data_IF_868953973897
#
_entry.id   IF_868953973897
#
_cell.length_a   1.000
_cell.length_b   1.000
_cell.length_c   1.000
_cell.angle_alpha   90.00
_cell.angle_beta   90.00
_cell.angle_gamma   90.00
#
_symmetry.space_group_name_H-M   'P 1'
#
loop_
_entity.id
_entity.type
_entity.pdbx_description
1 polymer ?
#
# COMPACT_ATOMS: atom_id res chain seq x y z
N UNK A 1 -34.59 -21.73 64.63
CA UNK A 1 -35.19 -20.60 64.40
C UNK A 1 -34.37 -19.62 63.77
N UNK A 2 -34.28 -19.38 62.66
CA UNK A 2 -33.60 -18.64 61.64
C UNK A 2 -34.26 -18.58 60.42
N UNK A 3 -34.38 -16.98 60.18
CA UNK A 3 -35.61 -16.56 59.04
C UNK A 3 -35.26 -16.71 57.55
N UNK A 4 -36.24 -17.42 57.09
CA UNK A 4 -35.69 -17.71 55.31
C UNK A 4 -36.94 -16.83 54.69
N UNK A 5 -36.65 -15.66 54.53
CA UNK A 5 -37.28 -14.37 53.75
C UNK A 5 -36.16 -13.17 53.47
N UNK A 6 -35.59 -13.73 52.10
CA UNK A 6 -35.25 -12.39 51.91
C UNK A 6 -34.26 -12.73 50.08
N UNK A 7 -34.66 -13.59 49.76
CA UNK A 7 -34.08 -14.17 48.14
C UNK A 7 -34.53 -14.13 46.76
N UNK A 8 -36.46 -14.02 47.12
CA UNK A 8 -36.95 -13.77 45.86
C UNK A 8 -37.21 -12.66 45.29
N UNK A 9 -36.98 -11.54 45.48
CA UNK A 9 -36.94 -9.81 44.56
C UNK A 9 -36.05 -9.62 43.89
N UNK A 10 -34.89 -10.01 43.50
CA UNK A 10 -33.91 -9.50 42.95
C UNK A 10 -33.93 -10.52 41.56
N UNK A 11 -34.61 -11.62 41.27
CA UNK A 11 -34.63 -12.86 40.23
C UNK A 11 -35.85 -11.87 39.44
N UNK A 12 -36.82 -11.36 39.78
CA UNK A 12 -37.88 -10.43 38.85
C UNK A 12 -37.38 -9.30 38.41
N UNK A 13 -37.01 -8.55 39.00
CA UNK A 13 -36.23 -7.50 38.61
C UNK A 13 -34.67 -7.13 37.29
N UNK A 14 -34.08 -8.59 37.60
CA UNK A 14 -33.35 -8.92 36.50
C UNK A 14 -33.72 -9.20 34.85
N UNK A 15 -35.13 -10.01 35.06
CA UNK A 15 -35.69 -10.77 33.97
C UNK A 15 -36.67 -9.30 33.29
N UNK A 16 -36.92 -8.33 34.25
CA UNK A 16 -37.90 -7.10 33.47
C UNK A 16 -36.99 -6.56 32.30
N UNK A 17 -35.44 -6.28 32.94
CA UNK A 17 -34.34 -5.33 32.55
C UNK A 17 -33.90 -6.06 31.50
N UNK A 18 -33.93 -7.24 31.12
CA UNK A 18 -33.49 -7.73 30.00
C UNK A 18 -34.30 -8.23 29.04
N UNK A 19 -35.71 -8.04 29.11
CA UNK A 19 -36.42 -7.63 28.49
C UNK A 19 -36.92 -6.77 27.53
N UNK A 20 -36.41 -5.68 28.61
CA UNK A 20 -36.96 -4.01 28.17
C UNK A 20 -35.43 -4.06 26.90
N UNK A 21 -34.19 -4.64 27.12
CA UNK A 21 -33.28 -4.27 26.30
C UNK A 21 -33.36 -5.01 24.96
N UNK A 22 -33.78 -6.57 25.13
CA UNK A 22 -34.88 -7.10 23.41
C UNK A 22 -35.50 -6.40 22.80
N UNK A 23 -36.28 -5.64 23.61
CA UNK A 23 -37.54 -4.76 22.86
C UNK A 23 -36.63 -3.23 22.26
N UNK A 24 -35.70 -2.65 22.90
CA UNK A 24 -35.13 -2.24 22.41
C UNK A 24 -34.19 -1.75 21.39
N UNK A 25 -33.58 -3.33 21.04
CA UNK A 25 -32.81 -3.79 20.54
C UNK A 25 -33.27 -3.93 18.89
N UNK A 26 -35.00 -4.11 19.22
CA UNK A 26 -35.88 -4.75 17.92
C UNK A 26 -36.30 -3.31 17.11
N UNK A 27 -36.59 -2.06 17.86
CA UNK A 27 -36.74 -0.84 17.67
C UNK A 27 -35.53 -0.09 16.79
N UNK A 28 -34.61 -0.26 16.72
CA UNK A 28 -33.47 -0.36 16.16
C UNK A 28 -32.66 -0.75 14.98
N UNK A 29 -33.35 -2.07 14.99
CA UNK A 29 -33.54 -2.55 13.44
C UNK A 29 -34.51 -2.17 12.13
N UNK A 30 -35.55 -1.54 12.93
CA UNK A 30 -36.71 -0.97 12.17
C UNK A 30 -36.74 -0.07 11.53
N UNK A 31 -35.84 1.04 12.22
CA UNK A 31 -35.78 2.45 11.25
C UNK A 31 -34.26 2.40 10.37
N UNK A 32 -33.17 1.44 9.89
CA UNK A 32 -32.62 1.68 9.16
C UNK A 32 -32.49 0.90 7.94
N UNK A 33 -34.23 0.34 8.15
CA UNK A 33 -34.62 -0.65 6.47
C UNK A 33 -34.01 0.49 5.53
N UNK A 34 -33.37 0.64 4.64
CA UNK A 34 -33.15 1.23 3.77
C UNK A 34 -34.61 1.27 2.65
N UNK A 35 -35.00 1.60 2.66
CA UNK A 35 -36.54 1.44 1.38
C UNK A 35 -35.69 0.74 0.20
N UNK A 36 -35.91 -0.76 0.23
CA UNK A 36 -35.36 -1.50 -0.90
C UNK A 36 -36.23 -1.91 -1.82
N UNK A 37 -37.67 -1.15 -1.89
CA UNK A 37 -38.84 -1.19 -2.27
C UNK A 37 -38.81 -1.18 -3.77
N UNK A 38 -37.50 -0.03 -4.02
CA UNK A 38 -37.10 0.81 -5.70
C UNK A 38 -36.84 -0.34 -6.59
N UNK A 39 -37.60 -0.89 -7.42
CA UNK A 39 -37.46 -1.78 -8.58
C UNK A 39 -35.84 -1.21 -8.97
N UNK A 40 -35.29 0.11 -9.16
CA UNK A 40 -34.09 0.23 -9.53
C UNK A 40 -33.02 -0.09 -8.86
N UNK A 41 -33.21 0.36 -7.92
CA UNK A 41 -32.48 -0.08 -6.65
C UNK A 41 -31.86 -1.20 -6.82
N UNK A 42 -32.77 -2.58 -6.45
CA UNK A 42 -32.41 -3.99 -6.67
C UNK A 42 -31.77 -4.32 -7.85
N UNK A 43 -32.10 -3.87 -9.22
CA UNK A 43 -31.76 -3.84 -10.16
C UNK A 43 -30.01 -3.45 -10.34
N UNK A 44 -29.67 -2.65 -9.73
CA UNK A 44 -28.62 -2.02 -9.60
C UNK A 44 -27.48 -2.64 -8.35
N UNK A 45 -28.04 -3.51 -7.50
CA UNK A 45 -27.45 -3.94 -6.42
C UNK A 45 -27.20 -5.38 -6.77
N UNK A 46 -28.31 -5.85 -7.74
CA UNK A 46 -27.93 -6.98 -8.17
C UNK A 46 -26.90 -6.88 -9.63
N UNK A 47 -26.90 -5.70 -10.36
CA UNK A 47 -25.83 -5.82 -11.23
C UNK A 47 -24.40 -5.74 -10.55
N UNK A 48 -24.16 -5.18 -9.51
CA UNK A 48 -23.05 -5.09 -8.66
C UNK A 48 -22.67 -6.48 -8.07
N UNK A 49 -23.84 -7.01 -7.80
CA UNK A 49 -23.33 -8.10 -7.08
C UNK A 49 -22.65 -9.04 -8.11
N UNK A 50 -23.33 -9.84 -9.67
CA UNK A 50 -22.76 -9.79 -10.33
C UNK A 50 -21.75 -9.74 -10.60
N UNK A 51 -21.63 -8.66 -11.32
CA UNK A 51 -20.20 -7.71 -11.48
C UNK A 51 -18.82 -8.87 -10.30
N UNK A 52 -19.31 -8.22 -8.88
CA UNK A 52 -18.55 -9.16 -7.88
C UNK A 52 -18.33 -10.13 -8.13
N UNK A 53 -18.77 -10.92 -7.68
CA UNK A 53 -19.30 -12.73 -8.65
C UNK A 53 -17.91 -13.04 -9.51
N UNK A 54 -18.48 -12.20 -10.85
CA UNK A 54 -17.62 -12.59 -11.75
C UNK A 54 -15.95 -12.33 -11.15
N UNK A 55 -15.61 -10.98 -10.88
CA UNK A 55 -14.34 -10.64 -10.63
C UNK A 55 -13.62 -11.97 -9.29
N UNK A 56 -14.59 -12.47 -8.90
CA UNK A 56 -14.07 -13.16 -7.63
C UNK A 56 -13.61 -14.49 -8.72
N UNK A 57 -14.75 -15.21 -9.76
CA UNK A 57 -14.53 -16.16 -10.07
C UNK A 57 -13.18 -15.96 -11.33
N UNK A 58 -13.03 -14.92 -11.83
CA UNK A 58 -11.77 -14.79 -12.31
C UNK A 58 -10.64 -14.71 -11.75
N UNK A 59 -10.13 -13.88 -10.20
CA UNK A 59 -9.46 -13.81 -9.14
C UNK A 59 -8.89 -15.71 -9.01
N UNK A 60 -9.61 -16.16 -8.94
CA UNK A 60 -9.57 -17.29 -8.32
C UNK A 60 -8.73 -18.49 -9.53
N UNK A 61 -8.70 -17.72 -10.65
CA UNK A 61 -7.83 -18.75 -11.74
C UNK A 61 -6.49 -17.84 -12.22
N UNK A 62 -6.12 -16.71 -11.44
CA UNK A 62 -5.38 -16.66 -11.39
C UNK A 62 -4.10 -16.68 -10.55
N UNK A 63 -2.66 -16.65 -11.05
CA UNK A 63 -1.54 -16.71 -10.30
C UNK A 63 -1.79 -15.92 -8.91
N UNK A 64 -1.45 -16.71 -7.70
CA UNK A 64 -1.68 -16.34 -6.44
C UNK A 64 -0.23 -15.68 -5.99
N UNK A 65 -0.26 -14.12 -6.04
CA UNK A 65 1.19 -13.47 -6.08
C UNK A 65 1.23 -13.00 -4.49
N UNK A 66 -0.12 -13.03 -4.11
CA UNK A 66 -0.14 -12.77 -2.02
C UNK A 66 0.37 -13.04 -1.24
N UNK A 67 1.19 -12.53 -0.54
CA UNK A 67 2.24 -12.90 0.78
C UNK A 67 3.10 -11.64 0.92
N UNK A 68 4.40 -12.39 2.07
CA UNK A 68 5.42 -11.39 2.07
C UNK A 68 6.45 -12.07 1.37
N UNK A 69 7.01 -10.63 0.61
CA UNK A 69 8.45 -10.71 0.01
C UNK A 69 9.06 -10.00 -0.02
N UNK A 70 10.20 -10.59 -0.44
CA UNK A 70 11.55 -9.56 0.24
C UNK A 70 12.41 -9.79 -1.37
N UNK A 71 13.03 -8.45 -1.69
CA UNK A 71 13.65 -8.81 -2.61
C UNK A 71 15.57 -9.32 -2.57
N UNK A 72 15.89 -10.37 -3.22
CA UNK A 72 16.48 -11.88 -3.63
C UNK A 72 18.24 -10.69 -3.60
N UNK A 73 18.24 -9.38 -3.96
CA UNK A 73 19.23 -9.31 -3.51
C UNK A 73 19.19 -6.89 -3.80
N UNK A 74 19.71 -6.41 -2.58
CA UNK A 74 19.52 -4.92 -2.22
C UNK A 74 19.68 -4.33 -3.28
N UNK A 75 19.38 -3.05 -4.15
CA UNK A 75 19.72 -2.42 -5.00
C UNK A 75 20.08 -1.00 -4.58
N UNK A 76 20.94 -1.02 -5.12
CA UNK A 76 21.80 0.84 -4.43
C UNK A 76 21.78 1.23 -5.89
N UNK A 77 22.22 0.89 -6.95
CA UNK A 77 22.04 1.56 -8.42
C UNK A 77 21.78 0.42 -9.24
N UNK A 78 20.23 1.39 -9.87
CA UNK A 78 19.70 0.34 -10.81
C UNK A 78 20.66 0.32 -12.61
N UNK A 79 20.35 -0.95 -12.59
CA UNK A 79 21.39 -1.49 -14.44
C UNK A 79 20.30 -2.13 -14.78
N UNK A 80 20.09 -1.04 -16.54
CA UNK A 80 19.39 -2.23 -17.06
C UNK A 80 19.28 -3.77 -17.14
N UNK A 81 18.43 -4.27 -17.95
CA UNK A 81 18.53 -5.62 -18.12
C UNK A 81 20.12 -6.49 -18.47
N UNK A 82 20.79 -5.28 -19.73
CA UNK A 82 21.65 -5.70 -19.76
C UNK A 82 23.15 -5.37 -18.98
N UNK A 83 22.98 -4.77 -18.05
CA UNK A 83 24.16 -4.53 -16.93
C UNK A 83 24.39 -3.15 -17.18
N UNK A 84 23.97 -2.48 -17.84
CA UNK A 84 24.43 -0.77 -18.21
C UNK A 84 23.65 0.24 -17.53
N UNK A 85 23.98 1.45 -17.05
CA UNK A 85 23.47 2.50 -16.62
C UNK A 85 22.52 2.77 -17.41
N UNK A 86 21.25 3.45 -17.24
CA UNK A 86 20.08 4.05 -17.95
C UNK A 86 20.65 4.74 -19.01
N UNK A 87 19.86 4.89 -19.93
CA UNK A 87 20.68 5.79 -21.65
C UNK A 87 19.88 7.20 -21.52
N UNK A 88 20.58 7.82 -20.32
CA UNK A 88 20.46 9.37 -19.93
C UNK A 88 20.37 10.58 -21.17
N UNK A 89 19.68 11.00 -21.18
CA UNK A 89 19.41 12.60 -21.85
C UNK A 89 20.84 13.42 -21.25
N UNK A 90 21.43 14.70 -21.96
CA UNK A 90 22.74 15.16 -21.44
C UNK A 90 21.80 15.99 -19.97
N UNK A 91 20.94 16.40 -20.29
CA UNK A 91 20.19 16.88 -18.88
C UNK A 91 20.22 16.16 -17.94
N UNK A 92 19.28 15.02 -18.03
CA UNK A 92 19.64 13.28 -16.96
C UNK A 92 21.16 12.86 -16.63
N UNK A 93 22.02 13.23 -17.49
CA UNK A 93 23.67 12.98 -17.05
C UNK A 93 23.78 14.01 -16.05
N UNK A 94 23.68 15.15 -16.57
CA UNK A 94 24.59 16.78 -15.62
C UNK A 94 23.48 16.28 -14.36
N UNK A 95 22.40 16.07 -14.20
CA UNK A 95 22.05 15.86 -12.73
C UNK A 95 22.25 14.97 -12.22
N UNK A 96 22.07 13.70 -12.97
CA UNK A 96 23.37 12.48 -12.33
C UNK A 96 24.34 12.71 -11.70
N UNK A 97 25.11 13.50 -12.64
CA UNK A 97 26.64 13.73 -12.38
C UNK A 97 26.82 14.70 -10.91
N UNK A 98 26.20 15.74 -10.80
CA UNK A 98 25.76 16.66 -9.96
C UNK A 98 25.31 15.85 -8.89
N UNK A 99 24.51 15.38 -8.30
CA UNK A 99 23.89 14.42 -7.31
C UNK A 99 25.08 13.48 -6.65
N UNK A 100 25.89 12.74 -7.88
CA UNK A 100 26.96 12.11 -6.94
C UNK A 100 28.02 13.29 -6.44
N UNK A 101 28.57 14.26 -7.32
CA UNK A 101 29.50 15.15 -6.46
C UNK A 101 29.03 15.40 -5.05
N UNK A 102 27.38 15.64 -5.40
CA UNK A 102 27.56 16.41 -3.63
C UNK A 102 27.09 15.01 -2.93
N UNK A 103 27.05 13.97 -2.61
CA UNK A 103 26.70 13.22 -1.79
C UNK A 103 28.40 12.54 -2.11
N UNK A 104 29.38 13.07 -2.51
CA UNK A 104 30.83 12.38 -2.14
C UNK A 104 31.50 14.02 -1.10
N UNK A 105 30.41 15.16 -1.58
CA UNK A 105 30.84 16.18 -0.93
C UNK A 105 30.04 16.07 1.03
N UNK A 106 29.49 14.94 1.18
CA UNK A 106 28.41 15.20 2.86
C UNK A 106 27.54 16.23 2.37
N UNK A 107 26.79 16.41 1.17
CA UNK A 107 25.61 17.19 0.71
C UNK A 107 24.62 16.40 0.40
N UNK A 108 23.16 16.24 0.08
CA UNK A 108 22.18 15.65 -0.44
C UNK A 108 20.97 16.36 -0.42
N UNK A 109 20.48 16.24 -1.74
CA UNK A 109 19.03 16.44 -1.63
C UNK A 109 18.02 15.10 -2.36
N UNK A 110 18.44 14.10 -1.47
CA UNK A 110 17.78 12.80 -1.55
C UNK A 110 16.47 13.00 -0.61
N UNK A 111 14.98 12.97 -1.40
CA UNK A 111 14.00 13.61 -0.28
C UNK A 111 13.83 12.48 0.99
N UNK A 112 14.63 10.94 0.68
CA UNK A 112 14.60 10.40 1.81
C UNK A 112 15.40 10.39 3.57
N UNK A 113 16.33 11.48 2.91
CA UNK A 113 17.07 12.19 4.21
C UNK A 113 15.98 13.10 4.80
N UNK A 114 15.60 13.43 4.08
CA UNK A 114 14.21 14.35 5.06
C UNK A 114 12.89 13.55 5.33
N UNK A 115 13.29 12.07 5.50
CA UNK A 115 11.87 11.41 5.70
C UNK A 115 10.73 11.19 4.16
N UNK A 116 11.08 11.88 3.90
CA UNK A 116 9.77 12.08 2.30
C UNK A 116 10.11 10.23 1.90
N UNK A 117 8.49 10.21 1.06
CA UNK A 117 8.30 8.83 0.83
C UNK A 117 9.42 8.73 -0.68
N UNK A 118 9.82 7.25 -0.97
CA UNK A 118 10.59 6.65 -2.18
C UNK A 118 10.05 6.85 -3.19
N UNK A 119 8.67 6.42 -3.11
CA UNK A 119 7.63 6.20 -4.16
C UNK A 119 8.10 5.27 -5.20
N UNK A 120 7.06 4.87 -5.70
CA UNK A 120 7.01 4.13 -6.93
C UNK A 120 8.06 4.50 -8.30
N UNK A 121 9.30 4.15 -8.89
CA UNK A 121 9.58 2.54 -8.88
C UNK A 121 10.75 2.38 -7.28
N UNK A 122 11.29 3.63 -6.70
CA UNK A 122 12.16 3.07 -5.63
C UNK A 122 12.00 2.16 -4.61
N UNK A 123 10.95 2.20 -4.34
CA UNK A 123 10.09 1.37 -3.22
C UNK A 123 10.28 -0.12 -3.71
N UNK A 124 10.12 -0.78 -4.69
CA UNK A 124 10.33 -1.83 -5.31
C UNK A 124 11.61 -2.43 -4.78
N UNK A 125 12.51 -1.80 -4.96
CA UNK A 125 13.86 -2.03 -4.84
C UNK A 125 14.59 -2.23 -3.28
N UNK A 126 13.85 -1.33 -2.28
CA UNK A 126 14.61 -1.35 -0.74
C UNK A 126 14.68 -2.87 -0.23
N UNK A 127 15.70 -2.56 0.14
CA UNK A 127 15.87 -4.12 1.20
C UNK A 127 14.90 -4.54 2.30
N UNK A 128 13.60 -3.90 2.40
CA UNK A 128 12.32 -4.30 3.39
C UNK A 128 11.58 -5.09 2.56
N UNK A 129 10.99 -6.13 3.64
CA UNK A 129 9.67 -6.42 3.13
C UNK A 129 8.77 -6.14 2.37
N UNK A 130 7.96 -6.66 1.65
CA UNK A 130 6.52 -5.76 1.03
C UNK A 130 5.73 -7.15 1.31
N UNK A 131 4.26 -6.93 1.75
CA UNK A 131 3.17 -7.55 1.75
C UNK A 131 2.16 -6.77 0.58
N UNK A 132 1.74 -7.88 -0.63
CA UNK A 132 1.10 -8.05 -1.68
C UNK A 132 0.27 -8.63 -1.03
N UNK A 133 -1.54 -8.19 -1.05
CA UNK A 133 -2.62 -8.38 -0.96
C UNK A 133 -3.32 -8.53 -2.15
N UNK A 134 -3.76 -9.72 -2.76
CA UNK A 134 -4.49 -9.58 -4.03
C UNK A 134 -5.94 -9.94 -3.84
N UNK A 135 -6.68 -9.32 -4.03
CA UNK A 135 -8.65 -8.99 -4.21
C UNK A 135 -8.55 -9.11 -5.81
N UNK A 136 -9.95 -9.14 -5.91
CA UNK A 136 -10.78 -9.60 -7.71
C UNK A 136 -10.57 -8.01 -8.16
N UNK A 137 -10.53 -7.05 -7.30
CA UNK A 137 -10.69 -5.68 -7.99
C UNK A 137 -9.32 -4.91 -8.09
N UNK A 138 -8.48 -5.04 -7.14
CA UNK A 138 -7.49 -4.32 -6.63
C UNK A 138 -6.19 -5.50 -6.16
N UNK A 139 -4.79 -4.89 -6.60
CA UNK A 139 -3.77 -5.83 -5.74
C UNK A 139 -3.19 -4.06 -4.61
N UNK A 140 -2.70 -4.61 -3.67
CA UNK A 140 -2.34 -3.48 -2.70
C UNK A 140 -0.90 -4.20 -2.36
N UNK A 141 0.02 -3.00 -2.62
CA UNK A 141 1.47 -3.42 -2.01
C UNK A 141 1.42 -2.63 -0.30
N UNK A 142 2.30 -3.26 0.27
CA UNK A 142 2.37 -2.40 1.54
C UNK A 142 3.75 -2.64 1.98
N UNK A 143 4.64 -1.50 1.24
CA UNK A 143 5.97 -1.77 1.84
C UNK A 143 6.47 -1.70 3.27
N UNK A 144 7.03 -2.28 4.27
CA UNK A 144 7.61 -2.18 5.32
C UNK A 144 8.57 -0.74 5.09
N UNK A 145 9.45 -0.15 3.56
CA UNK A 145 10.00 0.78 4.06
C UNK A 145 9.03 2.03 3.97
N UNK A 146 8.98 2.94 4.84
CA UNK A 146 8.24 4.47 5.31
C UNK A 146 6.67 3.89 5.16
N UNK A 147 6.14 2.66 4.97
CA UNK A 147 4.91 1.89 5.50
C UNK A 147 3.84 2.58 4.22
N UNK A 148 4.30 2.47 2.65
CA UNK A 148 4.10 3.18 1.51
C UNK A 148 3.02 2.26 1.45
N UNK A 149 1.89 2.69 1.19
CA UNK A 149 0.81 1.90 0.72
C UNK A 149 0.28 2.12 -0.84
N UNK A 150 0.71 1.38 -1.96
CA UNK A 150 0.20 0.85 -3.05
C UNK A 150 -1.20 0.78 -3.79
N UNK A 151 -1.81 1.11 -4.53
CA UNK A 151 -3.26 0.44 -4.74
C UNK A 151 -2.95 0.20 -6.09
N UNK A 152 -2.77 -0.67 -7.20
CA UNK A 152 -2.89 -1.04 -8.40
C UNK A 152 -4.33 -1.87 -8.80
N UNK A 153 -5.09 -1.02 -9.33
CA UNK A 153 -6.78 -1.51 -9.80
C UNK A 153 -6.39 -2.20 -10.99
N UNK A 154 -7.09 -3.02 -10.45
CA UNK A 154 -8.12 -4.22 -11.68
C UNK A 154 -8.75 -4.18 -12.38
N UNK A 155 -9.77 -3.11 -12.02
CA UNK A 155 -11.03 -3.18 -12.80
C UNK A 155 -11.27 -1.89 -13.74
N UNK A 156 -9.88 -1.21 -13.72
CA UNK A 156 -9.70 0.35 -13.87
C UNK A 156 -10.09 1.53 -13.13
N UNK A 157 -9.15 2.17 -12.77
CA UNK A 157 -10.29 3.20 -11.78
C UNK A 157 -10.15 3.98 -13.52
N UNK A 158 -10.93 4.89 -13.50
CA UNK A 158 -11.07 6.09 -14.55
C UNK A 158 -9.50 6.48 -14.64
N UNK A 159 -8.62 6.36 -15.71
CA UNK A 159 -7.55 7.07 -15.87
C UNK A 159 -7.67 8.47 -15.88
N UNK A 160 -7.38 8.93 -15.03
CA UNK A 160 -7.64 10.57 -14.33
C UNK A 160 -6.77 10.75 -15.84
N UNK A 161 -7.52 12.19 -16.52
CA UNK A 161 -6.81 12.66 -17.43
C UNK A 161 -5.52 13.51 -16.91
N UNK A 162 -5.79 13.89 -15.93
CA UNK A 162 -4.63 14.64 -15.35
C UNK A 162 -4.99 14.56 -13.57
N UNK A 163 -4.30 13.47 -13.31
CA UNK A 163 -3.83 12.70 -11.77
C UNK A 163 -3.49 13.81 -11.24
N UNK A 164 -3.17 13.73 -10.01
CA UNK A 164 -2.93 14.53 -8.65
C UNK A 164 -1.47 14.36 -8.59
N UNK A 165 -0.85 15.01 -8.84
CA UNK A 165 0.85 14.72 -8.76
C UNK A 165 1.01 13.80 -7.36
N UNK A 166 1.64 12.84 -7.27
CA UNK A 166 1.91 12.38 -5.81
C UNK A 166 3.46 11.17 -6.09
N UNK A 167 3.93 10.88 -4.56
CA UNK A 167 5.07 9.77 -4.62
C UNK A 167 4.70 8.15 -4.88
N UNK A 168 3.72 7.94 -5.32
CA UNK A 168 3.15 6.11 -5.44
C UNK A 168 2.72 6.21 -7.18
N UNK A 169 2.22 7.50 -7.61
CA UNK A 169 1.50 7.71 -8.98
C UNK A 169 -0.02 6.94 -8.96
N UNK A 170 -0.32 6.99 -9.70
CA UNK A 170 -2.07 6.85 -10.25
C UNK A 170 -1.58 4.94 -11.14
N UNK A 171 -1.74 3.74 -10.29
CA UNK A 171 -1.36 2.68 -10.75
C UNK A 171 -2.65 1.82 -11.63
N UNK A 172 -2.71 1.57 -12.72
CA UNK A 172 -3.75 0.39 -13.11
C UNK A 172 -3.40 -0.16 -13.36
N UNK A 173 -3.87 -1.72 -13.55
CA UNK A 173 -3.42 -2.91 -13.78
C UNK A 173 -4.05 -3.97 -14.39
N UNK A 174 -3.83 -5.08 -14.83
CA UNK A 174 -4.66 -6.38 -15.85
C UNK A 174 -4.06 -7.47 -15.52
N UNK A 175 -4.83 -8.82 -15.76
CA UNK A 175 -3.83 -10.02 -15.94
C UNK A 175 -3.74 -10.57 -17.16
N UNK A 176 -2.44 -10.58 -18.38
CA UNK A 176 -2.66 -10.72 -19.23
C UNK A 176 -1.89 -12.48 -19.41
N UNK A 177 -2.74 -13.41 -19.08
CA UNK A 177 -2.41 -14.89 -19.04
C UNK A 177 -2.27 -14.56 -17.20
N UNK A 178 -0.87 -15.20 -17.02
CA UNK A 178 -0.24 -15.59 -15.52
C UNK A 178 0.71 -14.42 -15.08
N UNK A 179 0.54 -13.26 -15.80
CA UNK A 179 1.62 -11.95 -15.52
C UNK A 179 0.26 -10.53 -15.30
N UNK A 180 0.94 -9.91 -14.34
CA UNK A 180 0.08 -8.71 -13.98
C UNK A 180 0.73 -7.85 -14.20
N UNK A 181 0.41 -7.16 -15.19
CA UNK A 181 0.68 -5.77 -16.25
C UNK A 181 0.19 -4.47 -15.47
N UNK A 182 1.13 -3.66 -14.82
CA UNK A 182 0.70 -2.63 -14.66
C UNK A 182 1.34 -1.35 -15.02
N UNK A 183 0.53 -0.26 -15.22
CA UNK A 183 0.81 0.90 -15.64
C UNK A 183 0.54 2.13 -14.38
N UNK A 184 1.75 3.02 -14.54
CA UNK A 184 1.54 4.22 -13.61
C UNK A 184 2.15 5.19 -14.25
N UNK A 185 1.14 6.57 -13.87
CA UNK A 185 1.58 8.13 -13.76
C UNK A 185 1.23 8.75 -12.86
N UNK A 186 1.96 10.06 -13.15
CA UNK A 186 1.34 11.03 -12.49
C UNK A 186 2.25 10.85 -11.08
N UNK A 187 2.97 10.90 -11.40
CA UNK A 187 4.60 11.10 -10.34
C UNK A 187 4.50 12.92 -10.28
N UNK A 188 5.29 12.98 -8.98
CA UNK A 188 5.28 14.51 -8.53
C UNK A 188 6.89 15.01 -9.09
N UNK A 189 7.78 13.79 -9.35
CA UNK A 189 9.21 14.53 -10.17
C UNK A 189 10.05 14.46 -8.79
N UNK A 190 9.86 14.29 -8.24
CA UNK A 190 10.65 15.05 -6.69
C UNK A 190 11.49 14.15 -6.29
N UNK A 191 10.89 12.42 -6.33
CA UNK A 191 11.83 11.64 -5.43
C UNK A 191 13.34 11.02 -6.89
N UNK A 192 13.81 10.46 -6.13
CA UNK A 192 15.70 9.70 -7.05
C UNK A 192 14.90 8.68 -7.14
N UNK A 193 14.94 7.69 -8.01
CA UNK A 193 14.70 6.03 -8.86
C UNK A 193 15.86 5.06 -7.43
N UNK A 194 17.39 5.68 -7.24
CA UNK A 194 18.12 4.94 -6.59
C UNK A 194 18.62 5.80 -5.70
N UNK A 195 19.22 5.28 -5.26
CA UNK A 195 20.26 5.60 -3.76
C UNK A 195 21.63 6.23 -4.45
N UNK A 196 21.73 6.28 -5.75
CA UNK A 196 23.16 6.79 -6.68
C UNK A 196 22.36 8.18 -7.26
N UNK A 197 21.12 8.77 -7.25
CA UNK A 197 20.89 9.71 -7.72
C UNK A 197 19.87 9.84 -8.95
N UNK A 198 19.86 8.47 -9.52
CA UNK A 198 18.96 8.44 -11.10
C UNK A 198 17.69 9.49 -11.08
N UNK A 199 17.88 10.18 -11.64
CA UNK A 199 16.71 11.08 -12.09
C UNK A 199 15.27 10.54 -12.83
N UNK A 200 14.72 11.37 -11.98
CA UNK A 200 12.92 11.07 -12.68
C UNK A 200 12.90 12.48 -12.96
N UNK A 201 11.30 12.53 -13.51
CA UNK A 201 10.39 13.94 -13.48
C UNK A 201 8.99 13.68 -13.45
N UNK A 202 8.34 14.67 -13.33
CA UNK A 202 6.75 14.74 -13.65
C UNK A 202 5.95 13.80 -14.63
N UNK A 203 7.17 13.94 -16.04
CA UNK A 203 6.12 13.37 -16.54
C UNK A 203 6.61 11.30 -17.39
N UNK A 204 7.46 11.08 -16.23
CA UNK A 204 7.76 9.36 -16.15
C UNK A 204 6.44 8.68 -16.23
N UNK A 205 6.76 7.84 -17.10
CA UNK A 205 5.88 6.47 -16.98
C UNK A 205 6.16 5.69 -16.42
N UNK A 206 5.56 4.86 -15.99
CA UNK A 206 6.45 2.99 -14.99
C UNK A 206 5.69 2.18 -15.62
N UNK A 207 6.06 1.23 -16.49
CA UNK A 207 5.60 0.09 -16.72
C UNK A 207 6.05 -1.17 -16.07
N UNK A 208 4.91 -2.24 -15.40
CA UNK A 208 5.86 -3.35 -14.89
C UNK A 208 4.85 -4.82 -15.40
N UNK A 209 5.83 -6.02 -14.82
CA UNK A 209 5.23 -6.81 -15.57
C UNK A 209 5.59 -7.84 -14.10
N UNK A 210 4.62 -8.52 -13.34
CA UNK A 210 4.80 -9.31 -12.27
C UNK A 210 4.30 -10.49 -12.72
N UNK A 211 5.12 -11.55 -12.31
CA UNK A 211 4.88 -12.84 -13.00
C UNK A 211 5.93 -14.08 -11.77
N UNK A 212 4.97 -14.63 -11.31
CA UNK A 212 5.82 -15.52 -10.28
C UNK A 212 6.37 -16.65 -11.16
N UNK A 213 7.56 -16.96 -11.23
CA UNK A 213 8.74 -17.73 -11.89
C UNK A 213 8.48 -19.01 -11.01
N UNK A 214 8.08 -19.08 -10.09
CA UNK A 214 7.85 -20.40 -9.03
C UNK A 214 7.07 -20.18 -7.99
N UNK A 215 6.54 -21.04 -7.06
CA UNK A 215 5.64 -20.64 -6.06
C UNK A 215 6.66 -19.72 -5.40
N UNK A 216 7.79 -19.44 -4.92
CA UNK A 216 8.17 -19.16 -3.98
C UNK A 216 9.27 -17.93 -4.46
N UNK A 217 8.66 -17.71 -6.03
CA UNK A 217 10.10 -16.69 -6.49
C UNK A 217 9.35 -15.92 -7.84
N UNK A 218 9.21 -14.41 -7.15
CA UNK A 218 8.47 -13.18 -8.23
C UNK A 218 9.15 -12.69 -8.78
N UNK A 219 9.20 -12.35 -10.01
CA UNK A 219 9.90 -11.27 -10.65
C UNK A 219 8.93 -10.24 -11.59
N UNK A 220 9.46 -8.85 -11.20
CA UNK A 220 9.26 -7.92 -11.39
C UNK A 220 9.98 -7.09 -12.55
N UNK A 221 9.37 -7.25 -13.82
CA UNK A 221 10.41 -6.19 -15.04
C UNK A 221 9.41 -4.89 -15.27
N UNK A 222 10.31 -4.34 -15.05
CA UNK A 222 10.34 -2.40 -14.39
C UNK A 222 10.49 -1.71 -15.72
N UNK A 223 9.80 -1.20 -16.71
CA UNK A 223 10.23 -0.30 -17.78
C UNK A 223 9.79 1.16 -17.38
N UNK A 224 10.79 2.26 -17.19
CA UNK A 224 10.60 3.18 -17.11
C UNK A 224 10.98 3.63 -18.49
N UNK A 225 9.94 5.24 -18.49
CA UNK A 225 9.87 6.35 -19.56
C UNK A 225 10.01 7.24 -19.35
N UNK A 226 11.00 8.27 -19.39
CA UNK A 226 10.81 9.64 -19.17
C UNK A 226 11.83 10.39 -20.06
N UNK A 227 11.39 10.97 -21.19
CA UNK A 227 11.90 11.70 -22.21
C UNK A 227 12.79 13.01 -21.59
N UNK A 228 12.54 13.31 -20.35
CA UNK A 228 13.19 14.69 -19.53
C UNK A 228 14.64 14.23 -19.45
N UNK A 229 14.82 13.20 -19.05
CA UNK A 229 16.03 12.15 -18.41
C UNK A 229 16.89 11.32 -18.86
N UNK A 230 15.96 10.68 -19.76
CA UNK A 230 16.32 9.62 -20.46
C UNK A 230 16.38 9.42 -22.49
N UNK A 231 17.25 9.18 -22.74
CA UNK A 231 16.69 9.41 -24.62
C UNK A 231 15.85 7.74 -24.77
N UNK A 232 15.62 7.43 -24.25
CA UNK A 232 14.58 5.95 -24.51
C UNK A 232 14.32 5.30 -23.70
N UNK A 233 12.97 4.22 -23.66
CA UNK A 233 12.47 3.79 -22.26
C UNK A 233 14.17 2.82 -21.86
N UNK A 234 13.76 2.20 -20.80
CA UNK A 234 14.38 1.38 -20.20
C UNK A 234 13.98 0.53 -19.43
N UNK A 235 14.35 -0.76 -19.16
CA UNK A 235 14.07 -1.99 -18.84
C UNK A 235 15.02 -2.29 -17.39
N UNK A 236 14.78 -2.56 -16.17
CA UNK A 236 15.25 -3.35 -15.18
C UNK A 236 14.03 -4.61 -14.69
N UNK A 237 15.00 -5.59 -14.10
CA UNK A 237 14.54 -6.59 -12.96
C UNK A 237 14.39 -6.43 -11.76
N UNK A 238 13.71 -6.88 -10.85
CA UNK A 238 14.07 -7.09 -9.55
C UNK A 238 13.57 -8.53 -9.15
N UNK A 239 13.83 -9.26 -8.70
CA UNK A 239 13.86 -10.96 -8.01
C UNK A 239 13.14 -11.01 -6.54
N UNK A 240 11.92 -11.50 -5.97
CA UNK A 240 11.52 -11.08 -4.75
C UNK A 240 11.45 -12.95 -4.34
N UNK A 241 11.99 -13.30 -3.28
CA UNK A 241 11.98 -14.52 -2.57
C UNK A 241 10.96 -14.21 -1.55
N UNK A 242 9.71 -14.98 -1.12
CA UNK A 242 8.80 -15.24 -0.89
C UNK A 242 8.95 -15.85 0.61
N UNK A 243 8.37 -14.85 1.60
CA UNK A 243 8.97 -15.33 3.18
C UNK A 243 7.69 -16.32 3.83
N UNK A 244 8.05 -16.25 4.81
CA UNK A 244 6.95 -16.85 5.83
C UNK A 244 5.88 -15.82 6.04
N UNK A 245 4.68 -16.44 5.90
CA UNK A 245 2.70 -15.49 6.23
C UNK A 245 3.55 -15.08 7.62
N UNK A 246 4.16 -16.19 8.70
CA UNK A 246 4.44 -15.14 9.73
C UNK A 246 5.41 -14.52 9.86
N UNK A 247 5.90 -14.11 9.33
CA UNK A 247 7.35 -12.82 8.87
C UNK A 247 6.60 -11.43 10.06
N UNK A 248 7.12 -11.15 10.83
CA UNK A 248 6.61 -10.16 11.67
C UNK A 248 7.60 -8.69 11.17
N UNK A 249 6.83 -7.60 10.56
CA UNK A 249 6.82 -6.61 9.12
C UNK A 249 6.98 -5.57 10.81
N UNK A 250 8.12 -5.35 11.20
CA UNK A 250 8.18 -4.01 12.14
C UNK A 250 7.56 -2.74 11.99
N UNK A 251 7.62 -1.95 13.13
CA UNK A 251 7.11 -0.84 12.70
C UNK A 251 8.10 0.32 11.98
N UNK A 252 8.43 1.26 11.12
CA UNK A 252 9.27 1.74 10.73
C UNK A 252 9.21 3.03 10.98
N UNK A 253 10.27 3.75 12.04
CA UNK A 253 9.77 5.46 12.36
C UNK A 253 11.05 6.02 11.45
N UNK A 254 10.39 7.19 10.45
CA UNK A 254 11.33 8.15 10.36
C UNK A 254 10.86 9.42 10.69
N UNK A 255 11.54 9.59 11.58
CA UNK A 255 11.42 11.22 11.78
C UNK A 255 12.69 12.12 11.77
N UNK A 256 12.44 13.26 11.03
CA UNK A 256 13.46 14.84 11.43
C UNK A 256 13.61 15.05 12.97
N UNK A 257 12.29 14.70 13.99
CA UNK A 257 12.48 15.30 14.82
C UNK A 257 13.74 14.54 15.87
N UNK A 258 13.27 13.29 15.36
CA UNK A 258 14.48 12.22 16.19
C UNK A 258 15.80 12.42 16.51
N UNK A 259 16.47 13.11 15.53
CA UNK A 259 17.28 14.08 15.29
C UNK A 259 18.03 15.38 16.52
N UNK A 260 16.77 16.09 16.33
CA UNK A 260 16.60 17.32 17.23
C UNK A 260 16.05 17.33 18.73
N UNK A 261 15.03 16.69 18.88
CA UNK A 261 14.27 16.08 19.65
C UNK A 261 14.78 14.93 20.50
N UNK A 262 15.58 14.22 21.66
CA UNK A 262 15.04 13.66 22.01
C UNK A 262 14.03 12.41 22.83
N UNK A 263 13.22 11.94 22.21
CA UNK A 263 11.78 11.30 22.62
C UNK A 263 11.99 10.90 24.29
N UNK A 264 10.98 12.02 24.85
CA UNK A 264 11.22 12.00 26.67
C UNK A 264 10.63 10.51 26.39
N UNK A 265 11.16 9.54 27.31
CA UNK A 265 11.09 7.93 27.82
C UNK A 265 9.24 8.30 28.03
N UNK A 266 8.71 7.47 27.68
CA UNK A 266 7.09 7.43 27.77
C UNK A 266 7.26 6.94 29.36
N UNK A 267 6.57 7.93 30.33
CA UNK A 267 6.79 7.68 31.73
C UNK A 267 5.12 7.08 31.87
N UNK A 268 4.84 6.11 32.20
CA UNK A 268 3.41 5.37 32.21
C UNK A 268 2.77 6.47 33.37
N UNK A 269 1.74 6.97 32.97
CA UNK A 269 0.97 7.61 34.16
C UNK A 269 0.50 7.07 35.69
N UNK A 270 0.98 7.74 36.70
CA UNK A 270 0.82 6.49 37.53
C UNK A 270 -0.83 6.61 37.87
N UNK A 271 -1.42 5.83 37.66
CA UNK A 271 -2.92 5.15 37.83
C UNK A 271 -3.50 6.20 38.40
N UNK A 272 -3.70 6.99 37.46
CA UNK A 272 -5.02 7.91 38.00
C UNK A 272 -6.75 7.56 37.62
N UNK A 273 -7.08 6.16 38.79
CA UNK A 273 -8.44 6.80 38.35
C UNK A 273 -9.24 7.72 38.53
N UNK A 274 -9.23 7.85 37.00
CA UNK A 274 -10.36 9.29 37.05
C UNK A 274 -11.20 9.52 36.12
N UNK A 275 -12.44 8.13 36.13
CA UNK A 275 -13.65 8.55 35.42
C UNK A 275 -14.45 8.98 36.06
N UNK A 276 -14.21 10.84 35.50
CA UNK A 276 -15.01 11.96 35.70
C UNK A 276 -16.11 12.24 34.60
N UNK A 277 -17.30 11.47 34.91
CA UNK A 277 -18.37 11.54 34.24
C UNK A 277 -18.92 13.35 34.34
N UNK A 278 -18.94 13.94 32.20
CA UNK A 278 -20.07 14.83 32.37
C UNK A 278 -20.50 14.08 31.12
#
# INVERSE_FOLDING_TARGET
>A
MTDRKTCTSWAAAAAASAIALLAAGSSFAQNGAFNTDEPGLRARDQAAIDKARALIEADRKRPRIAGIWLIAAPVTTIKTVDGKLPPMTAAGQKLYRQRIAERKAGKTDDPLEACLPPGTPRSLWSGEPILIAQAPAKVTFYHQYRHLIRHVFLDGPPRLAEPDPNWEGHSAGWWDGDVLKIETIGFNGEQWLDTAGLPQSPDMKVDEELRLLDPNTLEDRVTVADARNYSAPWTTRVTYRRLPDTTFMPEEECSEKLLEFPLKPYAPSDGGTGHGAR
#
